data_IF_649684320624
#
_entry.id   IF_649684320624
#
_cell.length_a   1.000
_cell.length_b   1.000
_cell.length_c   1.000
_cell.angle_alpha   90.00
_cell.angle_beta   90.00
_cell.angle_gamma   90.00
#
_symmetry.space_group_name_H-M   'P 1'
#
loop_
_entity.id
_entity.type
_entity.pdbx_description
1 polymer ?
#
# COMPACT_ATOMS: atom_id res chain seq x y z
N UNK A 1 -26.19 4.49 -14.99
CA UNK A 1 -26.64 4.14 -13.80
C UNK A 1 -25.88 5.26 -12.71
N UNK A 2 -26.21 6.46 -12.00
CA UNK A 2 -25.89 7.03 -11.10
C UNK A 2 -24.88 6.30 -9.85
N UNK A 3 -24.16 6.77 -9.60
CA UNK A 3 -23.24 6.35 -8.46
C UNK A 3 -23.82 6.40 -7.34
N UNK A 4 -24.75 5.84 -6.17
CA UNK A 4 -25.44 5.61 -5.26
C UNK A 4 -24.56 6.48 -4.08
N UNK A 5 -24.63 7.11 -3.05
CA UNK A 5 -24.13 7.41 -1.77
C UNK A 5 -22.87 6.93 -1.46
N UNK A 6 -23.75 5.57 -1.24
CA UNK A 6 -23.00 4.41 -0.57
C UNK A 6 -21.80 3.91 -1.53
N UNK A 7 -21.79 3.73 -2.61
CA UNK A 7 -20.68 3.79 -3.37
C UNK A 7 -19.17 4.69 -3.09
N UNK A 8 -20.24 6.05 -3.18
CA UNK A 8 -19.17 7.29 -2.92
C UNK A 8 -18.60 6.84 -1.81
N UNK A 9 -18.95 7.06 -0.87
CA UNK A 9 -18.49 7.17 0.48
C UNK A 9 -17.64 5.55 0.85
N UNK A 10 -17.51 4.34 -0.10
CA UNK A 10 -17.04 2.97 0.08
C UNK A 10 -15.83 3.47 -0.78
N UNK A 11 -15.80 3.95 -1.81
CA UNK A 11 -14.57 4.66 -2.97
C UNK A 11 -13.83 5.74 -1.83
N UNK A 12 -14.49 7.21 -1.28
CA UNK A 12 -13.72 7.83 -0.32
C UNK A 12 -12.99 6.73 0.60
N UNK A 13 -13.70 6.20 1.39
CA UNK A 13 -12.57 5.56 2.07
C UNK A 13 -11.21 4.33 1.79
N UNK A 14 -11.64 3.93 0.45
CA UNK A 14 -10.46 3.70 0.37
C UNK A 14 -9.85 3.96 -1.07
N UNK A 15 -9.98 5.08 -1.57
CA UNK A 15 -9.14 5.73 -2.07
C UNK A 15 -7.92 5.97 -1.15
N UNK A 16 -6.83 5.42 -1.10
CA UNK A 16 -5.87 6.42 -0.33
C UNK A 16 -5.33 7.59 -1.14
N UNK A 17 -5.62 8.88 -0.20
CA UNK A 17 -4.77 10.17 -0.55
C UNK A 17 -3.41 9.67 -1.33
N UNK A 18 -3.44 9.69 -2.47
CA UNK A 18 -2.00 9.98 -3.19
C UNK A 18 -1.40 10.97 -2.37
N UNK A 19 -0.34 10.18 -1.42
CA UNK A 19 0.13 11.13 -0.38
C UNK A 19 1.90 11.33 -1.35
N UNK A 20 2.77 12.49 -2.12
CA UNK A 20 3.24 12.79 -2.72
C UNK A 20 4.97 12.01 -1.98
N UNK A 21 5.48 11.41 -2.52
CA UNK A 21 6.42 10.86 -2.48
C UNK A 21 8.06 12.13 -2.05
N UNK A 22 7.45 13.44 -1.34
CA UNK A 22 8.68 13.79 -0.51
C UNK A 22 9.65 13.15 0.00
N UNK A 23 10.43 13.60 -0.15
CA UNK A 23 11.82 12.87 1.03
C UNK A 23 11.83 12.61 2.87
N UNK A 24 10.71 13.88 2.86
CA UNK A 24 10.54 13.61 4.64
C UNK A 24 9.28 12.60 4.58
N UNK A 25 8.69 12.21 3.79
CA UNK A 25 7.10 11.20 3.86
C UNK A 25 8.37 10.10 3.25
N UNK A 26 8.94 9.75 2.58
CA UNK A 26 10.17 8.75 2.68
C UNK A 26 11.01 8.51 3.93
N UNK A 27 11.66 9.70 4.23
CA UNK A 27 11.96 9.17 5.84
C UNK A 27 11.35 8.68 6.55
N UNK A 28 9.72 8.91 6.74
CA UNK A 28 8.87 8.92 8.22
C UNK A 28 8.69 7.54 7.47
N UNK A 29 8.75 6.91 6.13
CA UNK A 29 7.93 5.62 5.97
C UNK A 29 9.09 4.50 6.12
N UNK A 30 9.95 5.15 5.76
CA UNK A 30 11.48 4.06 6.04
C UNK A 30 11.30 3.75 7.82
N UNK A 31 11.84 4.92 8.50
CA UNK A 31 11.31 4.67 10.19
C UNK A 31 10.09 3.67 10.34
N UNK A 32 8.72 3.89 9.79
CA UNK A 32 7.98 2.51 10.36
C UNK A 32 8.09 1.40 10.09
N UNK A 33 8.68 1.01 8.42
CA UNK A 33 8.86 -0.02 7.80
C UNK A 33 10.13 -0.51 7.10
N UNK A 34 11.68 -0.28 8.07
CA UNK A 34 12.77 -0.29 7.19
C UNK A 34 13.32 -1.52 6.21
N UNK A 35 13.35 -0.95 4.53
CA UNK A 35 13.56 -1.91 3.93
C UNK A 35 12.46 -2.86 3.57
N UNK A 36 11.24 -2.80 3.94
CA UNK A 36 10.14 -3.15 3.36
C UNK A 36 9.14 -2.32 2.74
N UNK A 37 8.83 -3.36 0.88
CA UNK A 37 8.37 -2.75 0.28
C UNK A 37 7.04 -4.00 0.21
N UNK A 38 5.70 -3.12 -0.76
CA UNK A 38 4.63 -4.07 -0.88
C UNK A 38 4.75 -4.01 -2.47
N UNK A 39 4.46 -5.07 -2.99
CA UNK A 39 4.28 -5.31 -4.13
C UNK A 39 3.02 -5.94 -5.02
N UNK A 40 1.99 -5.21 -5.73
CA UNK A 40 1.12 -5.89 -6.48
C UNK A 40 1.21 -7.15 -7.33
N UNK A 41 1.05 -8.30 -7.55
CA UNK A 41 1.03 -9.18 -8.38
C UNK A 41 0.37 -9.30 -9.70
N UNK A 42 -0.42 -8.32 -9.66
CA UNK A 42 -0.86 -7.96 -10.79
C UNK A 42 -0.63 -6.51 -11.89
N UNK A 43 -0.12 -5.05 -11.58
CA UNK A 43 0.39 -4.02 -11.94
C UNK A 43 1.99 -4.11 -11.83
N UNK A 44 2.53 -4.63 -10.96
CA UNK A 44 4.02 -4.59 -10.41
C UNK A 44 4.62 -3.27 -10.16
N UNK A 45 3.37 -2.88 -9.21
CA UNK A 45 3.65 -1.74 -8.08
C UNK A 45 4.44 -1.91 -6.81
N UNK A 46 5.34 -1.11 -6.59
CA UNK A 46 6.22 -1.74 -5.49
C UNK A 46 6.08 -0.14 -4.98
N UNK A 47 6.21 -0.38 -3.35
CA UNK A 47 6.37 1.01 -2.87
C UNK A 47 6.56 0.72 -1.29
N UNK A 48 7.33 1.66 -0.54
CA UNK A 48 7.61 1.52 0.81
C UNK A 48 6.62 1.24 1.58
N UNK A 49 6.19 -0.04 2.73
CA UNK A 49 4.66 -0.11 3.18
C UNK A 49 4.97 0.67 4.55
N UNK A 50 5.85 1.28 4.48
CA UNK A 50 5.70 2.36 5.60
C UNK A 50 4.90 3.62 5.62
N UNK A 51 4.63 3.40 4.61
CA UNK A 51 2.99 4.56 3.60
C UNK A 51 1.92 4.07 3.83
N UNK A 52 1.43 2.44 4.29
CA UNK A 52 0.63 1.93 4.31
C UNK A 52 0.14 1.36 5.73
N UNK A 53 1.65 0.86 6.55
CA UNK A 53 1.21 0.06 8.19
C UNK A 53 2.70 0.44 8.43
N UNK A 54 2.58 -0.42 10.01
CA UNK A 54 4.12 -0.18 10.60
C UNK A 54 4.38 -1.15 10.84
N UNK A 55 5.30 -1.98 11.00
CA UNK A 55 5.83 -3.59 11.29
C UNK A 55 5.83 -4.12 11.92
N UNK A 56 6.09 -3.65 12.94
CA UNK A 56 5.93 -4.32 14.62
C UNK A 56 4.37 -4.89 14.75
N UNK A 57 3.59 -4.81 13.70
CA UNK A 57 2.34 -5.86 13.72
C UNK A 57 2.14 -6.72 12.64
N UNK A 58 3.29 -6.54 11.70
CA UNK A 58 3.59 -7.66 10.56
C UNK A 58 4.35 -8.97 10.54
N UNK A 59 4.99 -9.07 11.33
CA UNK A 59 5.82 -10.05 12.22
C UNK A 59 5.42 -11.45 11.80
N UNK A 60 4.52 -11.96 10.58
CA UNK A 60 3.66 -13.35 10.14
C UNK A 60 3.38 -13.10 9.09
N UNK A 61 2.37 -12.03 8.31
CA UNK A 61 1.78 -11.97 7.34
C UNK A 61 2.26 -11.42 6.00
N UNK A 62 3.08 -12.21 5.72
CA UNK A 62 3.87 -11.61 4.03
C UNK A 62 2.88 -11.15 2.69
N UNK A 63 1.37 -11.45 2.97
CA UNK A 63 0.45 -11.22 2.36
C UNK A 63 -0.46 -10.84 2.78
N UNK A 64 -1.10 -9.45 2.09
CA UNK A 64 -2.47 -9.17 2.52
C UNK A 64 -3.35 -8.94 1.02
N UNK A 65 -4.36 -8.86 1.19
CA UNK A 65 -5.46 -9.37 0.40
C UNK A 65 -6.31 -8.04 0.12
N UNK A 66 -5.96 -7.47 -0.58
CA UNK A 66 -6.78 -6.04 -0.94
C UNK A 66 -6.76 -4.98 -2.16
N UNK A 67 -7.52 -4.12 -2.48
CA UNK A 67 -7.09 -3.29 -3.93
C UNK A 67 -6.25 -2.73 -3.56
N UNK A 68 -5.28 -2.61 -4.80
CA UNK A 68 -4.04 -2.14 -5.08
C UNK A 68 -4.36 -0.76 -5.35
N UNK A 69 -3.49 0.55 -5.05
CA UNK A 69 -3.95 1.94 -5.13
C UNK A 69 -3.44 2.31 -6.47
N UNK A 70 -2.81 1.49 -6.94
CA UNK A 70 -2.50 1.80 -8.81
C UNK A 70 -3.56 1.39 -9.85
N UNK A 71 -3.33 -0.42 -9.49
CA UNK A 71 -4.77 -0.43 -10.79
C UNK A 71 -5.95 -0.40 -10.25
N UNK A 72 -6.06 -0.43 -8.62
CA UNK A 72 -7.56 -0.54 -8.41
C UNK A 72 -7.80 -2.07 -8.42
N UNK A 73 -7.26 -2.82 -8.98
CA UNK A 73 -7.80 -4.62 -8.99
C UNK A 73 -7.48 -5.08 -7.44
N UNK A 74 -8.45 -6.17 -7.33
CA UNK A 74 -8.14 -6.78 -6.00
C UNK A 74 -7.00 -8.07 -6.13
N UNK A 75 -6.14 -8.23 -5.27
CA UNK A 75 -5.01 -9.17 -5.57
C UNK A 75 -4.61 -9.37 -4.53
N UNK A 76 -3.42 -10.20 -4.04
CA UNK A 76 -2.36 -10.42 -3.03
C UNK A 76 -1.17 -9.54 -2.83
N UNK A 77 -0.90 -8.37 -2.32
CA UNK A 77 -0.74 -7.52 -2.23
C UNK A 77 0.74 -7.83 -1.13
N UNK A 78 1.44 -8.29 -1.86
CA UNK A 78 2.97 -9.04 -1.18
C UNK A 78 4.14 -8.31 -0.64
N UNK A 79 4.55 -8.51 0.68
CA UNK A 79 5.03 -8.15 1.93
C UNK A 79 6.84 -8.46 1.82
N UNK A 80 7.83 -7.87 1.22
CA UNK A 80 9.34 -8.37 1.56
C UNK A 80 10.04 -7.13 1.60
N UNK A 81 11.40 -7.55 1.94
CA UNK A 81 12.43 -6.73 2.47
C UNK A 81 12.98 -6.73 0.67
N UNK A 82 13.17 -5.30 0.63
CA UNK A 82 13.41 -4.67 -0.39
C UNK A 82 15.05 -5.46 -0.73
N UNK A 83 14.88 -5.92 -2.38
CA UNK A 83 16.18 -6.51 -2.47
C UNK A 83 17.34 -5.68 -2.39
N UNK A 84 18.25 -5.45 -2.15
CA UNK A 84 19.33 -4.74 -2.48
C UNK A 84 19.97 -5.70 -3.49
N UNK A 85 20.69 -4.65 -4.48
CA UNK A 85 21.19 -5.00 -5.52
C UNK A 85 22.18 -4.91 -5.51
#
# INVERSE_FOLDING_TARGET
>A
MAPNIFTRLIDYISIPREVEATPENLAKWEKRAPGWVMHCNKCGLEEPFGKYGILYKSSGRKRNFGRCPRCRKWSWLVIDKRKEL
#
